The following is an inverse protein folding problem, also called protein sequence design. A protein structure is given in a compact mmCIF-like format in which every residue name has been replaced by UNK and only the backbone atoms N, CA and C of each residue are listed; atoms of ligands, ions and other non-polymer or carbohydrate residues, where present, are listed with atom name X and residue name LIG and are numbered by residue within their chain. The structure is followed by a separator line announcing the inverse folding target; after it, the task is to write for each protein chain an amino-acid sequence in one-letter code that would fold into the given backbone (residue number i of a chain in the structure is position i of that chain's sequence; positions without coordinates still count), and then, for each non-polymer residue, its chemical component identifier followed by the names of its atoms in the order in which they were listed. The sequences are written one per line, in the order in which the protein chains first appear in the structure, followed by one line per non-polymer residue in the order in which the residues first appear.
data_IF_599386388302
#
_entry.id   IF_599386388302
#
_cell.length_a   1.000
_cell.length_b   1.000
_cell.length_c   1.000
_cell.angle_alpha   90.00
_cell.angle_beta   90.00
_cell.angle_gamma   90.00
#
_symmetry.space_group_name_H-M   'P 1'
#
loop_
_entity.id
_entity.type
_entity.pdbx_description
1 polymer ?
#
# COMPACT_ATOMS: atom_id res chain seq x y z
N UNK A 1 7.83 33.51 67.57
CA UNK A 1 8.72 32.47 66.77
C UNK A 1 7.89 32.47 65.58
N UNK A 2 7.21 33.65 64.91
CA UNK A 2 8.23 34.52 64.13
C UNK A 2 8.75 33.92 63.19
N UNK A 3 8.72 34.26 61.38
CA UNK A 3 8.18 35.50 60.91
C UNK A 3 7.56 35.24 59.60
N UNK A 4 6.58 35.60 59.11
CA UNK A 4 5.87 36.72 58.07
C UNK A 4 6.92 36.70 56.60
N UNK A 5 6.16 36.91 55.50
CA UNK A 5 6.64 37.10 54.48
C UNK A 5 5.77 37.69 53.65
N UNK A 6 4.84 38.53 53.52
CA UNK A 6 4.24 39.38 52.73
C UNK A 6 5.05 40.32 51.03
N UNK A 7 4.22 40.35 50.38
CA UNK A 7 4.66 41.64 49.68
C UNK A 7 5.84 40.98 48.12
N UNK A 8 5.32 41.09 47.22
CA UNK A 8 4.91 42.64 46.68
C UNK A 8 4.94 42.58 44.84
N UNK A 9 3.17 42.80 44.97
CA UNK A 9 2.63 43.12 43.36
C UNK A 9 3.60 44.66 42.89
N UNK A 10 3.90 44.92 41.68
CA UNK A 10 3.97 46.03 40.60
C UNK A 10 3.53 45.98 39.84
N UNK A 11 2.83 46.67 39.30
CA UNK A 11 1.51 47.60 38.15
C UNK A 11 3.31 47.95 37.64
N UNK A 12 2.83 47.86 36.37
CA UNK A 12 3.32 48.82 34.91
C UNK A 12 2.40 48.70 34.12
N UNK A 13 1.69 50.18 34.53
CA UNK A 13 0.76 51.04 33.82
C UNK A 13 1.34 52.10 33.01
N UNK A 14 1.52 52.29 31.73
CA UNK A 14 2.05 54.21 31.59
C UNK A 14 2.90 53.91 29.80
N UNK A 15 1.87 54.46 29.29
CA UNK A 15 1.26 55.47 28.45
C UNK A 15 2.51 56.01 27.89
N UNK A 16 2.75 55.90 26.47
CA UNK A 16 2.44 57.03 25.27
C UNK A 16 2.33 56.79 23.79
N UNK A 17 1.01 57.75 23.70
CA UNK A 17 0.40 57.82 22.29
C UNK A 17 1.48 59.15 21.94
N UNK A 18 1.74 58.82 20.59
CA UNK A 18 1.30 59.53 19.37
C UNK A 18 1.34 59.50 18.17
N UNK A 19 0.72 60.44 17.07
CA UNK A 19 0.23 60.71 15.89
C UNK A 19 0.93 59.87 14.80
N UNK A 20 0.59 59.50 13.25
CA UNK A 20 0.78 60.05 12.30
C UNK A 20 -0.24 59.81 11.51
N UNK A 21 -1.13 60.70 11.32
CA UNK A 21 -2.67 60.43 10.13
C UNK A 21 -2.09 60.91 8.39
N UNK A 22 -3.24 60.39 7.51
CA UNK A 22 -2.98 60.98 6.52
C UNK A 22 -2.69 60.07 5.06
N UNK A 23 -2.77 59.54 4.14
CA UNK A 23 -4.16 60.03 3.24
C UNK A 23 -4.90 59.42 2.75
N UNK A 24 -6.55 59.49 2.24
CA UNK A 24 -7.34 58.85 1.16
C UNK A 24 -6.15 58.77 -0.28
N UNK A 25 -7.30 57.64 -0.85
CA UNK A 25 -7.45 57.59 -2.22
C UNK A 25 -7.30 56.25 -2.59
N UNK A 26 -8.61 55.55 -3.54
CA UNK A 26 -8.85 54.87 -3.77
C UNK A 26 -8.21 54.32 -5.58
N UNK A 27 -7.71 52.91 -5.72
CA UNK A 27 -7.66 52.83 -7.22
C UNK A 27 -7.82 51.33 -7.17
N UNK A 28 -8.88 51.03 -8.05
CA UNK A 28 -9.34 49.51 -8.93
C UNK A 28 -8.34 49.13 -9.72
N UNK A 29 -7.71 48.10 -9.81
CA UNK A 29 -7.36 47.44 -11.15
C UNK A 29 -7.22 46.28 -10.58
N UNK A 30 -7.38 45.05 -11.60
CA UNK A 30 -7.21 43.49 -11.79
C UNK A 30 -6.09 43.80 -12.47
N UNK A 31 -5.34 42.52 -11.88
CA UNK A 31 -3.97 41.49 -12.51
C UNK A 31 -4.28 40.36 -11.78
N UNK A 32 -4.81 39.90 -12.59
CA UNK A 32 -4.59 38.26 -12.58
C UNK A 32 -3.03 38.27 -12.42
N UNK A 33 -2.83 37.05 -11.66
CA UNK A 33 -1.22 36.29 -11.51
C UNK A 33 -1.40 35.25 -11.32
N UNK A 34 -0.78 34.49 -12.33
CA UNK A 34 -0.86 32.93 -12.16
C UNK A 34 0.41 32.21 -11.16
N UNK A 35 -0.07 32.21 -10.10
CA UNK A 35 0.95 31.35 -9.36
C UNK A 35 0.77 29.62 -9.82
N UNK A 36 1.69 29.40 -10.09
CA UNK A 36 2.58 27.80 -10.37
C UNK A 36 2.65 27.56 -8.84
N UNK A 37 2.53 26.19 -8.21
CA UNK A 37 2.54 25.57 -7.61
C UNK A 37 4.32 25.56 -7.04
N UNK A 38 4.63 26.67 -5.98
CA UNK A 38 5.67 25.83 -5.46
C UNK A 38 5.74 24.68 -4.29
N UNK A 39 6.99 23.99 -5.36
CA UNK A 39 7.02 23.13 -4.56
C UNK A 39 8.13 23.24 -3.14
N UNK A 40 7.30 22.83 -1.94
CA UNK A 40 8.15 23.18 -0.86
C UNK A 40 9.00 21.85 -0.78
N UNK A 41 10.30 21.92 -1.17
CA UNK A 41 11.17 20.95 -1.28
C UNK A 41 11.59 20.95 0.42
N UNK A 42 11.08 20.40 1.54
CA UNK A 42 11.70 19.80 2.51
C UNK A 42 12.67 18.54 2.53
N UNK A 43 13.94 19.29 1.97
CA UNK A 43 15.04 18.21 2.34
C UNK A 43 15.79 19.14 2.14
N UNK A 44 17.16 18.85 2.59
CA UNK A 44 18.28 19.51 3.57
C UNK A 44 18.54 20.67 4.29
N UNK A 45 18.32 20.19 5.41
CA UNK A 45 18.78 21.04 6.89
C UNK A 45 19.03 19.66 8.11
N UNK A 46 19.10 18.48 7.94
CA UNK A 46 19.75 17.81 9.21
C UNK A 46 21.29 17.38 8.88
N UNK A 47 22.22 17.84 7.87
CA UNK A 47 23.22 17.87 7.88
C UNK A 47 24.43 18.76 8.70
N UNK A 48 24.24 19.10 10.05
CA UNK A 48 24.96 20.27 10.25
C UNK A 48 25.17 20.01 12.10
N UNK A 49 24.82 18.69 12.57
CA UNK A 49 25.35 18.48 13.94
C UNK A 49 25.57 16.90 14.27
N UNK A 50 26.56 16.33 13.31
CA UNK A 50 27.50 15.12 13.11
C UNK A 50 28.55 15.16 13.16
N UNK A 51 29.27 16.18 13.66
CA UNK A 51 30.99 16.17 13.87
C UNK A 51 31.58 17.41 14.76
N UNK A 52 31.07 16.57 16.17
CA UNK A 52 31.89 16.85 16.97
C UNK A 52 32.63 15.33 17.49
N UNK A 53 33.61 15.16 16.66
CA UNK A 53 34.55 14.09 17.07
C UNK A 53 35.05 14.56 18.85
N UNK A 54 35.01 13.77 19.33
CA UNK A 54 36.03 13.43 20.70
C UNK A 54 37.29 12.89 20.17
N UNK A 55 38.19 14.21 20.47
CA UNK A 55 39.20 13.72 19.97
C UNK A 55 39.66 12.78 21.53
N UNK A 56 39.92 11.89 21.01
CA UNK A 56 40.77 10.34 21.76
C UNK A 56 41.69 10.09 20.60
N UNK A 57 43.18 10.25 21.23
CA UNK A 57 43.97 10.23 20.43
C UNK A 57 44.49 8.64 20.59
N UNK A 58 43.62 8.22 19.60
CA UNK A 58 43.82 6.79 19.03
C UNK A 58 44.68 6.75 17.74
N UNK A 59 45.45 5.72 18.25
CA UNK A 59 46.55 5.37 17.51
C UNK A 59 46.45 5.49 15.98
N UNK A 60 46.87 6.50 15.02
CA UNK A 60 46.61 6.69 13.54
C UNK A 60 47.63 5.11 12.55
N UNK A 61 48.19 4.89 13.26
CA UNK A 61 48.83 3.42 12.69
C UNK A 61 47.40 2.53 12.73
N UNK A 62 46.52 2.44 13.69
CA UNK A 62 45.28 1.63 13.63
C UNK A 62 44.79 1.78 12.95
N UNK A 63 44.08 3.08 12.45
CA UNK A 63 42.71 3.94 11.51
C UNK A 63 43.57 3.56 9.90
N UNK A 64 45.10 3.39 10.00
CA UNK A 64 45.67 3.76 8.37
C UNK A 64 45.55 1.89 8.31
N UNK A 65 45.58 0.71 8.83
CA UNK A 65 45.60 -0.28 8.92
C UNK A 65 44.12 -0.41 8.49
N UNK A 66 43.06 0.07 9.41
CA UNK A 66 42.08 -0.53 9.33
C UNK A 66 41.05 0.15 7.90
N UNK A 67 41.45 1.43 7.34
CA UNK A 67 41.00 1.57 6.12
C UNK A 67 42.43 0.68 5.07
N UNK A 68 43.20 0.43 5.22
CA UNK A 68 43.68 -0.79 4.17
C UNK A 68 43.29 -2.04 4.17
N UNK A 69 42.57 -2.35 4.98
CA UNK A 69 42.09 -4.10 5.21
C UNK A 69 40.66 -3.88 4.63
N UNK A 70 40.34 -2.47 5.03
CA UNK A 70 38.51 -2.33 4.54
C UNK A 70 38.37 -2.61 2.78
N UNK A 71 39.38 -2.32 2.06
CA UNK A 71 40.14 -2.21 0.47
C UNK A 71 39.75 -3.87 0.28
N UNK A 72 40.19 -4.50 1.27
CA UNK A 72 39.96 -5.92 0.88
C UNK A 72 38.61 -6.69 0.88
N UNK A 73 38.18 -6.35 0.02
CA UNK A 73 36.76 -6.83 -0.73
C UNK A 73 36.37 -7.88 0.38
N UNK A 74 35.14 -8.01 1.27
CA UNK A 74 34.58 -9.22 2.01
C UNK A 74 35.25 -10.37 1.37
N UNK A 75 36.58 -11.27 1.62
CA UNK A 75 36.57 -12.88 1.59
C UNK A 75 35.14 -13.10 2.16
N UNK A 76 34.58 -13.82 1.34
CA UNK A 76 33.40 -14.23 1.50
C UNK A 76 34.44 -16.03 1.74
N UNK A 77 34.47 -15.87 2.75
CA UNK A 77 35.90 -17.07 3.28
C UNK A 77 35.23 -18.83 2.81
N UNK A 78 35.52 -19.01 1.56
CA UNK A 78 35.89 -20.07 0.61
C UNK A 78 36.21 -21.22 1.32
N UNK A 79 35.90 -21.62 2.47
CA UNK A 79 35.67 -23.07 2.99
C UNK A 79 36.86 -23.48 3.40
N UNK A 80 38.30 -22.40 4.01
CA UNK A 80 39.05 -22.34 4.57
C UNK A 80 39.34 -22.68 5.31
N UNK A 81 38.15 -22.39 6.37
CA UNK A 81 38.18 -23.09 7.98
C UNK A 81 37.85 -24.02 8.10
N UNK A 82 36.97 -24.54 6.90
CA UNK A 82 36.53 -25.94 7.00
C UNK A 82 37.87 -27.39 7.08
N UNK A 83 38.68 -26.74 5.71
CA UNK A 83 40.26 -27.61 6.27
C UNK A 83 40.97 -27.51 6.94
N UNK A 84 41.09 -26.75 8.05
CA UNK A 84 41.59 -26.87 9.13
C UNK A 84 41.25 -27.83 10.04
N UNK A 85 41.92 -28.96 10.03
CA UNK A 85 41.46 -30.14 11.21
C UNK A 85 42.29 -30.10 12.33
N UNK A 86 41.97 -30.34 13.54
CA UNK A 86 42.77 -30.21 15.07
C UNK A 86 44.00 -30.45 15.11
N UNK A 87 44.53 -31.80 13.61
CA UNK A 87 45.79 -31.98 13.65
C UNK A 87 46.55 -30.73 13.42
N UNK A 88 46.43 -30.03 12.34
CA UNK A 88 47.33 -28.59 11.84
C UNK A 88 47.37 -27.91 12.74
N UNK A 89 46.36 -27.64 13.94
CA UNK A 89 46.02 -26.79 15.07
C UNK A 89 47.38 -27.59 16.05
N UNK A 90 47.52 -28.93 15.83
CA UNK A 90 48.97 -29.15 17.41
C UNK A 90 49.91 -29.32 16.63
N UNK A 91 50.70 -29.10 15.44
CA UNK A 91 51.74 -29.11 14.68
C UNK A 91 52.15 -27.69 14.60
N UNK A 92 51.23 -26.61 14.81
CA UNK A 92 51.92 -25.27 14.76
C UNK A 92 52.62 -25.11 15.99
N UNK A 93 53.82 -24.10 16.24
CA UNK A 93 54.76 -23.72 16.70
C UNK A 93 53.78 -23.12 18.07
N UNK A 94 54.19 -23.30 19.47
CA UNK A 94 53.87 -22.86 20.59
C UNK A 94 53.42 -21.28 20.73
N UNK A 95 54.06 -20.99 20.20
CA UNK A 95 53.90 -19.29 20.02
C UNK A 95 52.82 -18.99 18.85
N UNK A 96 52.59 -19.61 17.73
CA UNK A 96 51.58 -19.59 16.37
C UNK A 96 50.28 -20.38 17.56
N UNK A 97 50.14 -20.90 18.67
CA UNK A 97 49.10 -21.60 18.85
C UNK A 97 48.70 -20.67 20.06
N UNK A 98 49.26 -19.93 20.71
CA UNK A 98 48.97 -18.63 22.00
C UNK A 98 48.15 -17.48 21.30
N UNK A 99 48.89 -17.14 19.99
CA UNK A 99 48.22 -16.46 18.98
C UNK A 99 46.94 -16.68 18.68
N UNK A 100 46.49 -17.61 18.18
CA UNK A 100 45.11 -18.54 17.47
C UNK A 100 44.42 -17.78 19.04
N UNK A 101 45.08 -18.78 20.44
CA UNK A 101 44.12 -18.88 21.32
C UNK A 101 43.86 -17.25 21.96
N UNK A 102 44.75 -16.32 21.64
CA UNK A 102 44.41 -14.85 22.53
C UNK A 102 43.05 -14.49 20.85
N UNK A 103 43.14 -14.57 20.22
CA UNK A 103 42.49 -14.28 18.50
C UNK A 103 40.98 -14.72 18.83
N UNK A 104 41.08 -16.64 19.60
CA UNK A 104 39.73 -17.01 19.60
C UNK A 104 39.02 -16.23 21.34
N UNK A 105 39.86 -15.68 22.14
CA UNK A 105 39.32 -15.12 23.63
C UNK A 105 38.82 -13.91 22.83
N UNK A 106 39.43 -12.87 22.36
CA UNK A 106 39.36 -11.72 21.15
C UNK A 106 37.70 -12.21 20.87
N UNK A 107 37.79 -12.88 19.51
CA UNK A 107 36.63 -13.25 19.12
C UNK A 107 35.21 -13.81 20.06
N UNK A 108 35.45 -14.61 20.57
CA UNK A 108 34.57 -14.52 21.98
C UNK A 108 34.29 -13.62 22.47
N UNK A 109 35.04 -12.54 23.10
CA UNK A 109 34.67 -11.99 24.06
C UNK A 109 34.27 -10.05 22.88
N UNK A 110 34.56 -10.54 21.74
CA UNK A 110 33.52 -9.44 20.70
C UNK A 110 31.80 -9.94 20.56
N UNK A 111 31.98 -10.96 20.43
CA UNK A 111 30.70 -11.82 20.33
C UNK A 111 29.74 -11.62 21.00
N UNK A 112 30.12 -11.51 22.76
CA UNK A 112 29.81 -11.67 23.96
C UNK A 112 29.44 -9.99 23.82
N UNK A 113 30.55 -9.07 23.67
CA UNK A 113 29.48 -7.44 23.55
C UNK A 113 28.77 -7.32 22.80
N UNK A 114 28.90 -7.83 21.79
CA UNK A 114 28.00 -7.18 20.44
C UNK A 114 26.63 -7.79 20.61
N UNK A 115 26.58 -9.46 21.18
CA UNK A 115 25.31 -10.15 21.72
C UNK A 115 24.40 -9.03 22.99
N UNK A 116 25.51 -8.20 23.94
CA UNK A 116 25.06 -7.50 24.57
C UNK A 116 24.48 -6.28 24.14
N UNK A 117 25.06 -5.53 23.40
CA UNK A 117 24.72 -4.61 22.30
C UNK A 117 23.17 -4.75 21.90
N UNK A 118 23.31 -5.75 21.46
CA UNK A 118 21.90 -6.29 20.35
C UNK A 118 20.46 -6.46 21.48
N UNK A 119 21.34 -7.48 22.46
CA UNK A 119 19.73 -7.09 23.74
C UNK A 119 19.37 -5.76 24.19
N UNK A 120 20.83 -5.15 24.79
CA UNK A 120 20.07 -3.79 25.26
C UNK A 120 20.04 -2.53 24.09
N UNK A 121 19.58 -2.97 22.47
CA UNK A 121 18.84 -2.49 21.35
C UNK A 121 17.75 -2.83 21.51
N UNK A 122 17.16 -4.41 21.50
CA UNK A 122 15.97 -4.82 21.65
C UNK A 122 15.47 -4.41 22.71
N UNK A 123 16.05 -3.93 23.92
CA UNK A 123 14.78 -3.42 25.24
C UNK A 123 14.41 -2.42 24.81
N UNK A 124 15.43 -1.33 24.15
CA UNK A 124 15.27 -0.16 24.11
C UNK A 124 13.90 -0.09 23.06
N UNK A 125 13.95 -0.92 22.36
CA UNK A 125 13.01 -0.64 21.14
C UNK A 125 11.88 -1.46 21.75
N UNK A 126 11.92 -2.56 22.38
CA UNK A 126 10.44 -2.44 22.81
C UNK A 126 10.11 -1.67 24.13
N UNK A 127 10.71 -0.79 24.57
CA UNK A 127 10.31 0.04 25.68
C UNK A 127 9.59 1.51 24.64
N UNK A 128 10.19 1.83 23.40
CA UNK A 128 9.88 2.51 22.53
C UNK A 128 8.63 2.22 22.49
N UNK A 129 8.80 0.83 21.83
CA UNK A 129 7.11 0.55 21.09
C UNK A 129 6.02 0.55 22.20
N UNK A 130 6.10 0.23 23.61
CA UNK A 130 5.51 0.09 24.77
C UNK A 130 5.08 1.40 24.79
N UNK A 131 5.89 2.47 24.96
CA UNK A 131 5.67 3.87 25.15
C UNK A 131 4.65 4.43 24.13
N UNK A 132 5.12 4.21 22.79
CA UNK A 132 4.26 4.64 21.26
C UNK A 132 2.95 3.83 21.37
N UNK A 133 2.39 2.17 22.26
CA UNK A 133 1.40 2.06 22.61
C UNK A 133 0.91 3.09 23.17
N UNK A 134 0.65 3.21 24.52
CA UNK A 134 0.75 4.17 25.32
C UNK A 134 0.11 5.28 25.03
N UNK A 135 0.73 6.11 24.42
CA UNK A 135 0.58 7.17 23.39
C UNK A 135 -0.79 6.89 22.51
N UNK A 136 -0.62 6.15 22.12
CA UNK A 136 -1.43 5.86 20.76
C UNK A 136 -3.12 5.76 21.33
N UNK A 137 -3.01 4.78 22.76
CA UNK A 137 -4.27 4.53 23.42
C UNK A 137 -4.64 6.18 23.80
N UNK A 138 -3.89 7.06 24.88
CA UNK A 138 -3.82 8.04 25.06
C UNK A 138 -4.47 9.39 24.22
N UNK A 139 -4.27 9.29 22.85
CA UNK A 139 -4.50 9.91 21.68
C UNK A 139 -5.63 9.42 21.20
N UNK A 140 -5.91 8.30 21.41
CA UNK A 140 -7.16 8.02 20.30
C UNK A 140 -8.93 8.51 22.01
N UNK A 141 -7.87 7.91 23.02
CA UNK A 141 -9.33 8.44 23.60
C UNK A 141 -9.51 10.16 23.68
N UNK A 142 -8.14 10.66 23.68
CA UNK A 142 -8.37 12.54 23.14
C UNK A 142 -9.15 12.72 22.23
N UNK A 143 -9.40 12.19 21.01
CA UNK A 143 -9.43 12.11 19.66
C UNK A 143 -11.41 11.81 19.93
N UNK A 144 -11.69 10.83 20.80
CA UNK A 144 -12.79 10.64 21.05
C UNK A 144 -13.50 11.28 21.83
N UNK A 145 -13.06 12.03 22.83
CA UNK A 145 -13.16 12.96 23.90
C UNK A 145 -13.68 14.00 23.16
N UNK A 146 -12.50 14.62 21.98
CA UNK A 146 -12.37 15.64 21.08
C UNK A 146 -13.78 15.57 20.23
N UNK A 147 -14.17 14.42 19.46
CA UNK A 147 -15.19 14.13 18.44
C UNK A 147 -16.51 14.40 19.18
N UNK A 148 -16.51 14.02 20.25
CA UNK A 148 -17.52 14.18 21.26
C UNK A 148 -18.22 15.27 21.59
N UNK A 149 -17.04 16.31 21.82
CA UNK A 149 -17.08 17.92 22.51
C UNK A 149 -17.69 18.57 20.91
N UNK A 150 -16.99 18.54 19.84
CA UNK A 150 -17.40 18.57 18.47
C UNK A 150 -18.76 18.19 17.93
N UNK A 151 -19.01 17.05 18.51
CA UNK A 151 -20.32 16.42 18.07
C UNK A 151 -21.65 16.99 19.07
N UNK A 152 -21.24 18.02 20.17
CA UNK A 152 -22.29 18.87 21.27
C UNK A 152 -23.04 19.33 20.26
N UNK A 153 -24.62 19.58 20.36
CA UNK A 153 -25.67 20.54 19.56
C UNK A 153 -25.13 21.88 19.69
N UNK A 154 -24.51 22.29 21.29
CA UNK A 154 -24.30 23.45 21.73
C UNK A 154 -23.34 24.26 20.86
N UNK A 155 -21.82 23.23 21.34
CA UNK A 155 -21.13 23.40 20.45
C UNK A 155 -21.30 23.98 19.07
N UNK A 156 -21.71 23.01 18.10
CA UNK A 156 -22.62 22.90 16.91
C UNK A 156 -22.92 24.48 16.64
N UNK A 157 -23.90 24.70 17.58
CA UNK A 157 -24.84 25.86 17.40
C UNK A 157 -24.24 27.13 17.29
N UNK A 158 -23.32 27.01 18.40
CA UNK A 158 -21.84 28.19 18.41
C UNK A 158 -20.79 28.34 17.41
N UNK A 159 -20.83 27.04 16.50
CA UNK A 159 -19.57 26.97 15.28
C UNK A 159 -20.45 27.80 14.16
N UNK A 160 -21.97 27.23 14.22
CA UNK A 160 -22.73 27.47 12.94
C UNK A 160 -23.04 29.41 12.30
N UNK A 161 -22.61 30.05 11.67
CA UNK A 161 -22.61 31.39 12.03
C UNK A 161 -24.19 31.55 12.01
N UNK A 162 -24.31 32.83 12.53
CA UNK A 162 -25.75 33.23 12.93
C UNK A 162 -26.27 34.42 11.60
N UNK A 163 -26.82 33.17 11.00
CA UNK A 163 -27.35 33.81 9.41
C UNK A 163 -28.72 34.69 9.61
N UNK A 164 -28.06 36.31 9.91
CA UNK A 164 -28.97 37.20 9.55
C UNK A 164 -28.13 38.37 9.82
N UNK A 165 -28.99 39.60 9.17
CA UNK A 165 -27.94 40.89 9.25
C UNK A 165 -28.06 41.34 10.92
N UNK A 166 -26.42 41.59 10.76
CA UNK A 166 -25.97 41.80 12.39
C UNK A 166 -26.32 42.79 12.80
N UNK A 167 -26.87 43.10 14.39
CA UNK A 167 -27.02 44.23 14.75
C UNK A 167 -26.23 45.57 14.61
N UNK A 168 -26.50 46.64 14.77
CA UNK A 168 -25.79 47.65 14.32
C UNK A 168 -24.27 47.61 15.45
N UNK A 169 -23.57 48.18 14.71
CA UNK A 169 -21.87 47.62 15.20
C UNK A 169 -21.53 48.97 16.02
N UNK A 170 -22.56 49.96 16.45
CA UNK A 170 -22.16 51.14 17.83
C UNK A 170 -22.95 50.38 18.83
N UNK A 171 -23.94 49.49 18.65
CA UNK A 171 -24.95 49.20 20.18
C UNK A 171 -23.94 47.81 20.85
N UNK A 172 -23.57 48.13 21.84
CA UNK A 172 -23.32 46.82 22.93
C UNK A 172 -23.53 45.13 22.54
N UNK A 173 -24.98 44.97 21.47
CA UNK A 173 -25.34 43.98 21.50
C UNK A 173 -24.83 43.50 19.87
N UNK A 174 -23.99 44.64 19.35
CA UNK A 174 -23.65 44.56 17.53
C UNK A 174 -22.08 44.36 17.97
N UNK A 175 -21.43 45.00 19.01
CA UNK A 175 -19.80 44.52 19.17
C UNK A 175 -19.58 42.95 19.87
N UNK A 176 -20.71 42.29 20.41
CA UNK A 176 -20.97 41.01 20.93
C UNK A 176 -21.30 40.03 19.81
N UNK A 177 -22.02 40.28 19.32
CA UNK A 177 -22.40 39.35 17.87
C UNK A 177 -21.33 39.34 16.84
N UNK A 178 -20.12 40.61 16.72
CA UNK A 178 -18.46 40.48 15.99
C UNK A 178 -17.66 39.25 16.75
N UNK A 179 -18.15 39.34 17.55
CA UNK A 179 -17.07 38.75 18.61
C UNK A 179 -17.22 37.16 18.53
N UNK A 180 -18.19 37.21 18.69
CA UNK A 180 -18.82 35.88 18.66
C UNK A 180 -19.02 35.20 17.76
N UNK A 181 -18.94 36.00 16.21
CA UNK A 181 -18.99 35.49 15.26
C UNK A 181 -17.04 35.15 14.28
N UNK A 182 -16.52 36.22 15.14
CA UNK A 182 -14.80 36.13 15.02
C UNK A 182 -14.55 34.97 15.56
N UNK A 183 -14.87 34.80 16.80
CA UNK A 183 -14.62 33.39 17.88
C UNK A 183 -14.86 32.00 16.97
N UNK A 184 -15.98 31.95 16.46
CA UNK A 184 -16.96 31.27 16.01
C UNK A 184 -15.70 30.63 14.35
N UNK A 185 -15.74 31.57 13.77
CA UNK A 185 -14.89 31.62 12.47
C UNK A 185 -13.00 31.26 12.67
N UNK A 186 -12.74 31.49 13.92
CA UNK A 186 -11.09 31.03 14.20
C UNK A 186 -11.72 29.70 14.59
N UNK A 187 -12.12 29.40 15.61
CA UNK A 187 -12.56 28.01 15.55
C UNK A 187 -13.00 27.00 14.78
N UNK A 188 -13.88 27.67 13.28
CA UNK A 188 -13.73 26.84 12.49
C UNK A 188 -12.82 26.80 11.80
N UNK A 189 -11.52 27.56 11.50
CA UNK A 189 -10.29 27.40 10.46
C UNK A 189 -9.27 26.85 11.23
N UNK A 190 -9.43 26.42 12.51
CA UNK A 190 -8.68 25.23 13.35
C UNK A 190 -9.49 24.21 13.48
N UNK A 191 -10.60 23.89 13.46
CA UNK A 191 -11.16 22.95 13.61
C UNK A 191 -11.45 21.93 11.87
N UNK A 192 -11.71 22.83 10.89
CA UNK A 192 -12.04 22.61 9.90
C UNK A 192 -10.53 21.35 9.37
N UNK A 193 -9.31 21.22 9.43
CA UNK A 193 -8.32 20.76 8.75
C UNK A 193 -7.59 19.39 9.67
N UNK A 194 -9.02 19.78 11.26
CA UNK A 194 -8.77 18.43 11.99
C UNK A 194 -9.53 17.05 11.43
N UNK A 195 -10.75 17.96 11.20
CA UNK A 195 -12.05 17.22 10.52
C UNK A 195 -11.72 16.68 9.16
N UNK A 196 -10.70 17.45 8.87
CA UNK A 196 -10.39 17.03 7.66
C UNK A 196 -9.22 15.75 7.42
N UNK A 197 -8.07 15.91 8.31
CA UNK A 197 -7.28 14.73 8.71
C UNK A 197 -8.20 13.47 9.41
N UNK A 198 -8.82 13.25 10.00
CA UNK A 198 -9.68 12.75 10.56
C UNK A 198 -10.58 12.06 9.55
N UNK A 199 -11.41 12.52 9.04
CA UNK A 199 -11.45 11.97 7.49
C UNK A 199 -10.86 11.00 6.29
N UNK A 200 -9.65 11.86 6.48
CA UNK A 200 -8.83 10.79 5.71
C UNK A 200 -7.93 10.15 6.57
N UNK A 201 -7.95 9.81 7.23
CA UNK A 201 -7.80 8.11 8.34
C UNK A 201 -8.77 7.31 8.65
N UNK A 202 -10.11 7.99 8.51
CA UNK A 202 -11.57 7.34 8.33
C UNK A 202 -11.47 5.89 7.37
N UNK A 203 -11.18 7.39 6.27
CA UNK A 203 -11.15 6.58 4.82
C UNK A 203 -10.19 5.26 4.68
N UNK A 204 -9.05 5.86 5.18
CA UNK A 204 -7.70 5.15 5.57
C UNK A 204 -8.05 3.76 6.03
N UNK A 205 -8.59 3.75 7.58
CA UNK A 205 -8.64 2.76 8.30
C UNK A 205 -9.90 1.57 7.13
N UNK A 206 -11.03 1.96 6.27
CA UNK A 206 -12.14 1.19 6.23
C UNK A 206 -11.59 0.78 4.96
N UNK A 207 -10.68 1.47 4.16
CA UNK A 207 -9.83 0.61 2.85
C UNK A 207 -8.97 -0.30 3.65
N UNK A 208 -8.34 0.30 4.75
CA UNK A 208 -7.41 -1.10 4.98
C UNK A 208 -8.41 -2.56 5.84
N UNK A 209 -9.34 -2.11 6.31
CA UNK A 209 -10.46 -3.35 6.91
C UNK A 209 -10.95 -3.93 5.82
N UNK A 210 -11.22 -3.19 4.27
CA UNK A 210 -11.39 -3.23 3.11
C UNK A 210 -10.46 -4.19 2.41
N UNK A 211 -9.02 -4.25 2.23
CA UNK A 211 -8.06 -5.13 1.92
C UNK A 211 -8.03 -5.97 2.63
N UNK A 212 -8.18 -6.43 4.04
CA UNK A 212 -8.09 -7.31 4.96
C UNK A 212 -9.51 -8.79 4.59
N UNK A 213 -10.67 -7.74 4.26
CA UNK A 213 -11.84 -8.61 4.20
C UNK A 213 -11.65 -9.33 2.25
N UNK A 214 -10.73 -8.56 1.77
CA UNK A 214 -10.60 -8.92 0.42
C UNK A 214 -9.37 -9.26 -0.47
N UNK A 215 -8.59 -10.27 0.13
CA UNK A 215 -7.06 -10.44 -0.15
C UNK A 215 -6.60 -10.47 -1.59
N UNK A 216 -7.91 -10.44 -2.81
CA UNK A 216 -7.49 -10.45 -4.09
C UNK A 216 -7.10 -8.53 -4.23
N UNK A 217 -7.37 -7.42 -3.31
CA UNK A 217 -6.65 -6.07 -3.30
C UNK A 217 -5.39 -5.92 -2.90
N UNK A 218 -4.83 -7.42 -2.25
CA UNK A 218 -3.55 -7.32 -1.78
C UNK A 218 -2.54 -7.02 -3.66
N UNK A 219 -2.86 -7.82 -4.32
CA UNK A 219 -2.49 -8.36 -5.93
C UNK A 219 -2.32 -7.01 -6.53
N UNK A 220 -1.11 -6.52 -7.12
CA UNK A 220 -0.71 -4.97 -7.21
C UNK A 220 -1.67 -5.12 -8.85
N UNK A 221 -1.83 -6.04 -9.75
CA UNK A 221 -2.72 -6.09 -10.84
C UNK A 221 -3.88 -5.39 -10.78
N UNK A 222 -4.81 -6.38 -9.45
CA UNK A 222 -6.22 -6.15 -9.39
C UNK A 222 -6.63 -4.70 -8.86
N UNK A 223 -5.41 -4.62 -7.64
CA UNK A 223 -5.71 -3.12 -7.22
C UNK A 223 -5.60 -1.96 -8.48
N UNK A 224 -4.57 -2.18 -9.39
CA UNK A 224 -4.55 -0.97 -10.08
C UNK A 224 -5.73 -1.24 -11.25
N UNK A 225 -6.53 -1.91 -11.40
CA UNK A 225 -7.44 -2.23 -12.25
C UNK A 225 -8.49 -1.89 -11.24
N UNK A 226 -9.42 -1.70 -10.31
CA UNK A 226 -10.03 -1.14 -9.34
C UNK A 226 -9.74 0.25 -9.36
N UNK A 227 -8.03 0.76 -9.03
CA UNK A 227 -8.24 2.38 -8.79
C UNK A 227 -8.02 3.22 -10.32
N UNK A 228 -8.01 2.64 -11.42
CA UNK A 228 -8.26 2.94 -12.74
C UNK A 228 -9.69 3.08 -13.05
N UNK A 229 -10.26 2.08 -12.71
CA UNK A 229 -11.91 2.03 -13.12
C UNK A 229 -12.62 2.88 -11.86
N UNK A 230 -11.79 3.67 -10.63
CA UNK A 230 -12.69 4.74 -9.91
C UNK A 230 -11.96 5.87 -10.39
N UNK A 231 -10.73 5.82 -10.70
CA UNK A 231 -10.52 7.20 -11.50
C UNK A 231 -11.25 7.80 -13.11
N UNK A 232 -11.16 6.83 -13.84
CA UNK A 232 -12.26 6.74 -14.99
C UNK A 232 -13.37 7.16 -14.67
N UNK A 233 -14.33 6.78 -13.83
CA UNK A 233 -15.61 7.05 -13.33
C UNK A 233 -15.51 8.34 -12.90
N UNK A 234 -14.69 8.99 -11.76
CA UNK A 234 -14.70 10.50 -11.39
C UNK A 234 -14.62 11.37 -12.71
N UNK A 235 -13.42 10.70 -13.28
CA UNK A 235 -12.93 11.80 -14.59
C UNK A 235 -14.77 11.95 -15.29
N UNK A 236 -15.60 10.37 -15.81
CA UNK A 236 -16.52 10.48 -16.15
C UNK A 236 -18.26 11.77 -15.61
N UNK A 237 -18.09 11.65 -14.93
CA UNK A 237 -18.72 12.46 -13.67
C UNK A 237 -19.50 11.88 -12.78
N UNK A 238 -19.70 10.35 -12.56
CA UNK A 238 -20.09 9.24 -11.99
C UNK A 238 -19.29 8.66 -11.26
N UNK A 239 -18.95 9.14 -9.43
CA UNK A 239 -18.38 8.57 -8.70
C UNK A 239 -18.70 7.53 -8.56
N UNK A 240 -17.61 6.30 -8.01
CA UNK A 240 -17.98 5.10 -7.95
C UNK A 240 -17.09 4.73 -6.74
N UNK A 241 -17.97 4.17 -5.91
CA UNK A 241 -17.02 3.90 -4.74
C UNK A 241 -15.74 2.69 -4.73
N UNK A 242 -14.85 2.46 -4.07
CA UNK A 242 -14.10 1.51 -4.06
C UNK A 242 -14.98 -0.18 -4.42
N UNK A 243 -15.56 -0.19 -3.17
CA UNK A 243 -16.56 -1.33 -3.19
C UNK A 243 -17.22 -2.16 -4.69
N UNK A 244 -17.93 -1.06 -4.76
CA UNK A 244 -18.90 -1.06 -5.93
C UNK A 244 -17.39 -1.44 -7.20
N UNK A 245 -16.32 -0.55 -7.10
CA UNK A 245 -15.44 -0.86 -8.13
C UNK A 245 -14.99 -2.30 -8.08
N UNK A 246 -14.65 -2.41 -6.61
CA UNK A 246 -14.12 -4.08 -6.48
C UNK A 246 -14.61 -4.99 -7.25
N UNK A 247 -15.99 -5.11 -6.55
CA UNK A 247 -17.26 -5.83 -7.33
C UNK A 247 -17.57 -5.76 -8.98
N UNK A 248 -17.34 -4.64 -9.37
CA UNK A 248 -17.32 -4.84 -11.10
C UNK A 248 -15.86 -5.09 -11.46
N UNK A 249 -14.96 -4.86 -11.03
CA UNK A 249 -13.58 -6.11 -11.68
C UNK A 249 -13.38 -7.17 -11.51
N UNK A 250 -13.87 -7.96 -10.26
CA UNK A 250 -14.21 -9.29 -10.05
C UNK A 250 -14.69 -10.38 -11.00
N UNK A 251 -16.02 -9.29 -10.90
CA UNK A 251 -17.28 -10.03 -12.16
C UNK A 251 -16.83 -10.32 -13.76
N UNK A 252 -15.97 -8.54 -13.73
CA UNK A 252 -15.38 -8.87 -15.14
C UNK A 252 -13.93 -10.11 -15.24
N UNK A 253 -13.07 -10.44 -14.20
CA UNK A 253 -12.18 -11.01 -14.81
C UNK A 253 -12.94 -12.83 -14.34
N UNK A 254 -14.00 -12.88 -13.29
CA UNK A 254 -14.93 -14.20 -13.68
C UNK A 254 -15.36 -14.73 -14.62
N UNK A 255 -16.02 -13.85 -15.17
CA UNK A 255 -16.50 -13.45 -16.47
C UNK A 255 -15.31 -14.12 -17.91
N UNK A 256 -14.56 -13.18 -17.78
CA UNK A 256 -13.26 -13.68 -18.76
C UNK A 256 -12.91 -15.33 -18.70
N UNK A 257 -12.57 -15.32 -17.23
CA UNK A 257 -11.89 -16.86 -17.06
C UNK A 257 -12.92 -17.92 -17.89
N UNK A 258 -14.31 -17.76 -17.13
CA UNK A 258 -15.69 -18.33 -17.80
C UNK A 258 -15.60 -18.49 -19.00
N UNK A 259 -15.20 -17.26 -20.02
CA UNK A 259 -15.24 -17.03 -21.69
C UNK A 259 -13.61 -18.09 -22.13
N UNK A 260 -12.96 -17.54 -21.35
CA UNK A 260 -11.51 -18.37 -21.92
C UNK A 260 -11.32 -20.18 -21.43
N UNK A 261 -12.28 -20.69 -20.24
CA UNK A 261 -12.79 -22.13 -20.92
C UNK A 261 -13.71 -22.40 -20.88
N UNK A 262 -14.44 -21.58 -21.72
CA UNK A 262 -15.43 -22.10 -22.80
C UNK A 262 -14.94 -22.17 -23.87
N UNK A 263 -14.23 -21.37 -24.51
CA UNK A 263 -13.67 -21.42 -25.54
C UNK A 263 -12.43 -22.64 -25.47
N UNK A 264 -11.76 -22.75 -24.36
CA UNK A 264 -11.00 -23.79 -25.01
C UNK A 264 -11.76 -25.16 -24.79
N UNK A 265 -12.48 -25.04 -24.16
CA UNK A 265 -13.07 -26.22 -24.07
C UNK A 265 -13.64 -26.67 -25.49
N UNK A 266 -14.47 -25.37 -25.94
CA UNK A 266 -14.45 -25.82 -27.82
C UNK A 266 -13.36 -25.89 -28.77
N UNK A 267 -12.44 -25.17 -28.52
CA UNK A 267 -10.78 -25.63 -29.23
C UNK A 267 -10.91 -27.37 -28.55
N UNK A 268 -11.07 -27.73 -27.72
CA UNK A 268 -11.09 -29.33 -27.38
C UNK A 268 -11.84 -29.90 -27.69
N UNK A 269 -13.00 -29.62 -27.78
CA UNK A 269 -14.02 -30.93 -28.44
C UNK A 269 -13.76 -30.22 -30.13
N UNK A 270 -13.58 -29.57 -30.77
CA UNK A 270 -13.05 -29.35 -32.12
C UNK A 270 -12.30 -30.30 -32.76
N UNK A 271 -10.82 -29.90 -31.58
CA UNK A 271 -9.65 -30.91 -31.91
C UNK A 271 -9.88 -32.11 -32.02
N UNK A 272 -11.30 -32.69 -30.81
CA UNK A 272 -11.20 -34.09 -30.72
C UNK A 272 -12.02 -34.49 -31.86
N UNK A 273 -13.13 -33.87 -32.42
CA UNK A 273 -13.94 -33.93 -33.16
C UNK A 273 -13.11 -34.20 -34.50
N UNK A 274 -12.05 -33.41 -34.59
CA UNK A 274 -11.11 -33.41 -35.96
C UNK A 274 -10.08 -34.82 -35.88
N UNK A 275 -10.18 -35.83 -34.55
CA UNK A 275 -8.77 -36.66 -34.60
C UNK A 275 -10.35 -38.05 -34.78
N UNK A 276 -11.52 -37.96 -34.14
CA UNK A 276 -12.33 -38.64 -34.66
C UNK A 276 -12.62 -38.67 -35.70
N UNK A 277 -12.92 -37.79 -36.26
CA UNK A 277 -13.56 -37.68 -38.05
C UNK A 277 -12.27 -37.91 -38.90
N UNK A 278 -11.18 -37.31 -38.64
CA UNK A 278 -9.67 -38.01 -39.01
C UNK A 278 -9.69 -40.01 -38.94
N UNK A 279 -10.30 -39.96 -38.12
CA UNK A 279 -10.19 -41.61 -37.73
C UNK A 279 -11.11 -42.51 -38.43
N UNK A 280 -12.46 -41.71 -39.21
CA UNK A 280 -13.69 -42.04 -39.58
C UNK A 280 -13.49 -41.58 -40.87
N UNK A 281 -12.71 -40.66 -41.73
CA UNK A 281 -12.24 -40.10 -43.22
C UNK A 281 -10.98 -41.43 -43.64
N UNK A 282 -10.72 -42.79 -43.31
CA UNK A 282 -10.79 -43.34 -44.08
C UNK A 282 -11.50 -44.21 -44.54
N UNK A 283 -13.36 -44.63 -44.18
CA UNK A 283 -14.30 -44.75 -44.67
C UNK A 283 -15.05 -43.73 -45.87
N UNK A 284 -14.77 -43.77 -47.03
CA UNK A 284 -16.03 -43.18 -47.91
C UNK A 284 -17.44 -44.08 -47.60
N UNK A 285 -18.29 -43.39 -47.44
CA UNK A 285 -19.33 -43.88 -47.54
C UNK A 285 -19.91 -44.15 -48.93
N UNK A 286 -18.96 -45.38 -49.06
CA UNK A 286 -19.39 -46.05 -50.39
C UNK A 286 -20.55 -46.07 -50.61
N UNK A 287 -20.72 -45.95 -51.61
CA UNK A 287 -22.39 -45.89 -52.94
C UNK A 287 -22.58 -47.46 -52.47
N UNK A 288 -23.78 -47.47 -51.49
CA UNK A 288 -24.82 -48.40 -51.10
C UNK A 288 -25.01 -49.28 -52.07
N UNK A 289 -24.28 -49.51 -53.40
CA UNK A 289 -24.06 -50.79 -54.31
C UNK A 289 -23.57 -52.01 -53.61
N UNK A 290 -24.08 -53.14 -54.44
CA UNK A 290 -24.36 -54.30 -53.63
C UNK A 290 -22.57 -54.88 -53.66
N UNK A 291 -22.28 -55.49 -52.24
CA UNK A 291 -20.80 -55.42 -52.08
C UNK A 291 -20.56 -56.78 -53.14
N UNK A 292 -19.39 -56.35 -54.38
CA UNK A 292 -18.70 -57.03 -55.30
C UNK A 292 -18.74 -58.26 -54.78
N UNK A 293 -18.31 -58.97 -53.94
CA UNK A 293 -18.36 -60.50 -53.38
C UNK A 293 -19.95 -60.99 -53.51
N UNK A 294 -21.06 -60.54 -52.72
CA UNK A 294 -22.42 -61.01 -52.99
C UNK A 294 -22.50 -60.41 -54.43
N UNK A 295 -22.16 -60.05 -55.40
CA UNK A 295 -22.59 -59.79 -56.64
C UNK A 295 -21.73 -61.04 -57.35
N UNK A 296 -20.62 -62.00 -56.91
CA UNK A 296 -20.06 -62.36 -57.58
C UNK A 296 -20.65 -64.20 -56.89
N UNK A 297 -21.22 -63.88 -55.90
CA UNK A 297 -21.80 -65.46 -54.94
C UNK A 297 -23.28 -65.95 -55.93
N UNK A 298 -23.33 -64.49 -57.06
CA UNK A 298 -24.93 -64.87 -58.07
C UNK A 298 -26.15 -64.37 -56.92
N UNK A 299 -26.74 -64.17 -58.13
CA UNK A 299 -28.31 -63.76 -57.70
C UNK A 299 -29.06 -64.22 -56.31
N UNK A 300 -28.51 -65.69 -56.19
CA UNK A 300 -29.45 -65.77 -54.80
C UNK A 300 -28.45 -65.04 -53.42
N UNK A 301 -27.15 -65.31 -53.47
CA UNK A 301 -26.52 -64.49 -52.37
C UNK A 301 -27.31 -62.94 -52.32
N UNK A 302 -27.34 -62.20 -53.99
CA UNK A 302 -27.96 -61.09 -53.89
C UNK A 302 -29.25 -60.79 -52.75
N UNK A 303 -30.40 -61.84 -53.67
CA UNK A 303 -31.60 -61.97 -52.94
C UNK A 303 -31.74 -61.46 -51.64
N UNK A 304 -30.67 -62.78 -50.75
CA UNK A 304 -30.54 -62.64 -49.39
C UNK A 304 -30.46 -61.38 -48.59
N UNK A 305 -29.03 -60.79 -49.70
CA UNK A 305 -28.56 -59.41 -48.99
C UNK A 305 -29.25 -58.60 -48.86
N UNK A 306 -30.20 -58.38 -50.23
CA UNK A 306 -31.40 -57.11 -50.18
C UNK A 306 -32.45 -57.79 -49.56
N UNK A 307 -32.98 -58.81 -48.65
CA UNK A 307 -33.67 -59.12 -47.72
C UNK A 307 -33.40 -58.82 -46.54
N UNK A 308 -31.73 -58.66 -46.19
CA UNK A 308 -31.22 -58.67 -45.01
C UNK A 308 -31.25 -56.85 -44.74
N UNK A 309 -30.90 -56.43 -46.17
CA UNK A 309 -31.23 -54.79 -46.28
C UNK A 309 -31.86 -53.62 -47.22
N UNK A 310 -33.33 -53.67 -46.59
CA UNK A 310 -34.37 -53.64 -47.40
C UNK A 310 -34.06 -51.92 -47.92
N UNK A 311 -33.30 -51.22 -47.13
CA UNK A 311 -33.57 -49.16 -47.97
C UNK A 311 -32.51 -49.50 -49.08
N UNK A 312 -31.34 -51.00 -49.31
CA UNK A 312 -30.69 -50.80 -50.51
C UNK A 312 -31.62 -51.09 -51.13
N UNK A 313 -32.80 -52.10 -51.18
CA UNK A 313 -33.65 -52.79 -51.99
C UNK A 313 -34.83 -52.10 -52.70
N UNK A 314 -35.40 -50.83 -51.65
CA UNK A 314 -36.22 -49.97 -51.97
C UNK A 314 -35.57 -49.15 -52.76
N UNK A 315 -33.74 -48.45 -53.01
CA UNK A 315 -33.37 -47.48 -54.09
C UNK A 315 -33.36 -48.66 -55.15
N UNK A 316 -33.06 -50.05 -55.20
CA UNK A 316 -32.42 -50.40 -56.13
C UNK A 316 -34.53 -51.00 -57.11
N UNK A 317 -35.23 -51.11 -56.72
CA UNK A 317 -36.74 -50.72 -57.37
C UNK A 317 -37.15 -49.44 -57.34
N UNK A 318 -36.65 -48.54 -57.13
CA UNK A 318 -36.71 -47.28 -57.24
C UNK A 318 -35.96 -46.99 -59.43
N UNK A 319 -35.20 -47.49 -59.13
CA UNK A 319 -33.93 -47.27 -59.85
C UNK A 319 -34.36 -48.09 -61.55
N UNK A 320 -34.90 -49.15 -60.84
CA UNK A 320 -35.64 -50.02 -62.08
C UNK A 320 -37.04 -49.89 -62.64
N UNK A 321 -37.73 -48.73 -62.01
CA UNK A 321 -38.79 -48.14 -62.09
C UNK A 321 -38.38 -46.90 -63.19
#
# INVERSE_FOLDING_TARGET
MDELNQDQTTDNRGDLADLVDVDSGPVEQAVEYEAAPQTVEYEASIEAQAARQSEVKSHDSFNALDSALSDIEELEYDGFYDKITEAHIKELPPVARRILHNFRVDRHKQKEQHTSAMQGLLTKIEDRERRLSTSERDFAKRQSEFASLVDDPDVQKLLTEPEGELPDVFTEQGVEARIQRGIAKGMQAVLEPMKAAADVKARENSYLEFVDKHPEMRDPTFKKDVAGLVRNRVENGVPLSTQDAYQLVKARRVMAQQQARATQEQRARQQSARRIGRAVSGGAPSNQEIPSDVKKQGAFAIANWLKANPEAAQRISRSIR
#
